data_IF_814673560985
#
_entry.id   IF_814673560985
#
_cell.length_a   1.000
_cell.length_b   1.000
_cell.length_c   1.000
_cell.angle_alpha   90.00
_cell.angle_beta   90.00
_cell.angle_gamma   90.00
#
_symmetry.space_group_name_H-M   'P 1'
#
loop_
_entity.id
_entity.type
_entity.pdbx_description
1 polymer ?
#
# COMPACT_ATOMS: atom_id res chain seq x y z
N UNK A 1 -29.07 19.56 13.47
CA UNK A 1 -27.88 19.26 11.90
C UNK A 1 -26.74 18.58 12.35
N UNK A 2 -26.18 18.43 13.28
CA UNK A 2 -25.03 17.42 13.39
C UNK A 2 -25.26 16.05 13.39
N UNK A 3 -25.88 15.66 14.20
CA UNK A 3 -26.35 13.79 13.79
C UNK A 3 -26.57 14.11 12.58
N UNK A 4 -27.48 14.40 11.82
CA UNK A 4 -27.41 14.24 10.05
C UNK A 4 -26.48 14.27 9.52
N UNK A 5 -25.43 14.97 9.83
CA UNK A 5 -24.20 15.58 9.16
C UNK A 5 -23.32 14.23 9.42
N UNK A 6 -23.62 13.65 10.50
CA UNK A 6 -22.71 12.37 10.87
C UNK A 6 -23.20 10.80 10.45
N UNK A 7 -24.64 10.88 10.00
CA UNK A 7 -25.27 10.06 9.47
C UNK A 7 -25.12 9.90 7.66
N UNK A 8 -25.05 11.22 7.14
CA UNK A 8 -24.69 11.63 6.05
C UNK A 8 -23.37 11.18 5.59
N UNK A 9 -22.22 11.28 6.72
CA UNK A 9 -20.80 10.65 6.37
C UNK A 9 -21.20 9.12 6.34
N UNK A 10 -21.83 8.35 7.23
CA UNK A 10 -21.75 6.85 7.14
C UNK A 10 -22.72 5.99 6.34
N UNK A 11 -23.35 6.95 5.65
CA UNK A 11 -24.18 6.52 4.27
C UNK A 11 -23.72 6.70 3.36
N UNK A 12 -22.91 7.86 3.39
CA UNK A 12 -21.85 8.23 1.98
C UNK A 12 -20.48 7.35 1.82
N UNK A 13 -19.75 6.91 2.74
CA UNK A 13 -19.16 5.76 2.66
C UNK A 13 -19.62 4.08 2.69
N UNK A 14 -20.97 4.15 2.97
CA UNK A 14 -21.12 2.95 2.92
C UNK A 14 -21.93 2.93 1.30
N UNK A 15 -22.35 3.53 0.81
CA UNK A 15 -22.55 3.87 -0.74
C UNK A 15 -21.60 3.42 -1.45
N UNK A 16 -19.77 4.29 -0.75
CA UNK A 16 -18.80 4.17 -1.73
C UNK A 16 -18.41 2.65 -1.52
N UNK A 17 -18.95 2.21 -0.81
CA UNK A 17 -18.43 0.85 -0.13
C UNK A 17 -19.16 -0.45 -1.03
N UNK A 18 -20.46 0.10 -1.05
CA UNK A 18 -21.35 -0.70 -2.34
C UNK A 18 -21.13 -0.73 -3.23
N UNK A 19 -20.91 0.62 -3.75
CA UNK A 19 -21.26 0.49 -5.17
C UNK A 19 -19.74 0.33 -5.84
N UNK A 20 -18.66 0.08 -5.61
CA UNK A 20 -17.34 -0.50 -5.45
C UNK A 20 -17.38 -1.93 -5.15
N UNK A 21 -17.76 -2.55 -4.54
CA UNK A 21 -18.26 -4.18 -4.05
C UNK A 21 -19.18 -4.20 -5.74
N UNK A 22 -19.94 -3.61 -6.21
CA UNK A 22 -20.72 -3.72 -7.20
C UNK A 22 -20.17 -3.66 -8.38
N UNK A 23 -18.81 -3.12 -8.49
CA UNK A 23 -17.93 -3.05 -9.82
C UNK A 23 -17.96 -2.01 -9.99
N UNK A 24 -18.37 -0.80 -9.84
CA UNK A 24 -18.80 0.89 -9.84
C UNK A 24 -17.25 1.60 -9.66
N UNK A 25 -17.29 2.15 -10.61
CA UNK A 25 -15.87 2.66 -11.05
C UNK A 25 -15.75 3.80 -9.46
N UNK A 26 -14.65 3.64 -9.17
CA UNK A 26 -14.09 4.75 -7.55
C UNK A 26 -14.38 6.46 -7.92
N UNK A 27 -13.71 6.62 -9.40
CA UNK A 27 -13.74 7.95 -10.22
C UNK A 27 -15.46 8.12 -10.07
N UNK A 28 -16.16 7.59 -10.47
CA UNK A 28 -17.60 7.98 -10.22
C UNK A 28 -18.20 7.90 -9.41
N UNK A 29 -18.08 7.10 -8.54
CA UNK A 29 -18.44 6.95 -7.18
C UNK A 29 -18.17 8.37 -5.72
N UNK A 30 -16.59 8.14 -6.15
CA UNK A 30 -16.38 9.74 -4.84
C UNK A 30 -16.59 10.85 -5.43
N UNK A 31 -17.31 11.83 -5.98
CA UNK A 31 -18.12 12.81 -6.56
C UNK A 31 -19.36 12.42 -6.15
N UNK A 32 -19.97 11.32 -6.27
CA UNK A 32 -21.31 11.34 -5.78
C UNK A 32 -21.23 10.91 -4.31
N UNK A 33 -20.61 9.98 -4.06
CA UNK A 33 -20.40 9.98 -2.35
C UNK A 33 -19.98 11.14 -1.59
N UNK A 34 -19.13 12.25 -1.95
CA UNK A 34 -18.38 13.76 -1.56
C UNK A 34 -20.15 14.38 -1.61
N UNK A 35 -20.89 14.41 -2.59
CA UNK A 35 -21.98 15.20 -2.72
C UNK A 35 -22.78 14.99 -1.93
N UNK A 36 -23.23 13.78 -1.68
CA UNK A 36 -24.36 12.97 -0.60
C UNK A 36 -23.93 13.10 0.69
N UNK A 37 -22.87 13.35 0.85
CA UNK A 37 -22.43 13.90 2.17
C UNK A 37 -22.73 14.99 2.47
N UNK A 38 -21.84 15.88 1.27
CA UNK A 38 -22.84 17.65 1.42
C UNK A 38 -23.91 17.49 1.75
N UNK A 39 -24.93 16.82 0.53
CA UNK A 39 -26.84 17.04 1.00
C UNK A 39 -27.13 16.85 2.51
N UNK A 40 -26.48 15.88 2.86
CA UNK A 40 -26.67 15.81 4.75
C UNK A 40 -26.64 16.65 5.83
N UNK A 41 -25.40 17.16 5.11
CA UNK A 41 -24.88 18.50 6.00
C UNK A 41 -25.33 19.51 5.53
N UNK A 42 -26.11 19.64 4.78
CA UNK A 42 -27.25 21.00 4.17
C UNK A 42 -26.25 22.01 3.21
N UNK A 43 -24.94 21.37 3.23
CA UNK A 43 -23.78 22.39 2.13
C UNK A 43 -24.50 22.57 1.17
N UNK A 44 -23.90 23.84 0.48
CA UNK A 44 -24.64 24.08 -1.32
C UNK A 44 -23.54 23.18 -1.91
N UNK A 45 -24.24 22.21 -3.06
CA UNK A 45 -23.46 21.31 -3.71
C UNK A 45 -22.45 21.54 -4.76
N UNK A 46 -23.16 22.76 -5.79
CA UNK A 46 -22.25 23.52 -6.78
C UNK A 46 -20.91 23.94 -5.70
N UNK A 47 -21.06 24.46 -4.50
CA UNK A 47 -19.76 25.54 -3.87
C UNK A 47 -18.99 24.38 -3.26
N UNK A 48 -19.53 23.07 -2.78
CA UNK A 48 -19.01 21.62 -2.27
C UNK A 48 -18.07 21.03 -3.56
N UNK A 49 -18.85 21.14 -4.74
CA UNK A 49 -17.81 20.34 -5.79
C UNK A 49 -16.83 21.41 -6.69
N UNK A 50 -16.87 22.78 -6.67
CA UNK A 50 -16.31 23.39 -7.23
C UNK A 50 -15.13 23.81 -6.15
N UNK A 51 -15.80 24.09 -5.31
CA UNK A 51 -14.72 25.21 -4.44
C UNK A 51 -13.90 24.50 -3.16
N UNK A 52 -14.60 22.98 -2.69
CA UNK A 52 -14.05 22.05 -1.96
C UNK A 52 -13.62 20.86 -2.60
N UNK A 53 -14.09 20.07 -3.14
CA UNK A 53 -13.72 18.79 -3.74
C UNK A 53 -12.46 19.26 -4.72
N UNK A 54 -13.24 19.85 -5.85
CA UNK A 54 -12.20 20.00 -6.83
C UNK A 54 -10.58 20.60 -6.36
N UNK A 55 -10.70 21.49 -5.65
CA UNK A 55 -9.20 21.89 -5.36
C UNK A 55 -8.51 20.63 -4.22
N UNK A 56 -9.61 20.11 -3.31
CA UNK A 56 -8.60 18.99 -2.89
C UNK A 56 -8.53 17.91 -3.61
N UNK A 57 -8.85 17.86 -4.67
CA UNK A 57 -8.12 16.66 -6.30
C UNK A 57 -6.96 17.74 -6.47
N UNK A 58 -6.78 18.43 -6.49
CA UNK A 58 -6.01 19.25 -7.53
C UNK A 58 -4.81 19.46 -6.51
N UNK A 59 -5.14 19.60 -5.12
CA UNK A 59 -3.97 19.80 -4.02
C UNK A 59 -3.08 18.16 -4.08
N UNK A 60 -3.87 17.00 -4.16
CA UNK A 60 -3.45 16.03 -3.97
C UNK A 60 -2.94 15.59 -5.31
N UNK A 61 -3.51 15.99 -6.60
CA UNK A 61 -2.17 15.74 -7.92
C UNK A 61 -1.38 16.92 -7.57
N UNK A 62 -0.96 18.01 -7.25
CA UNK A 62 -0.18 18.77 -7.12
C UNK A 62 0.99 17.93 -6.33
N UNK A 63 0.91 17.61 -5.07
CA UNK A 63 1.86 16.50 -4.38
C UNK A 63 2.29 15.48 -4.78
N UNK A 64 1.53 14.50 -5.58
CA UNK A 64 1.56 13.34 -6.01
C UNK A 64 1.79 12.85 -7.22
N UNK A 65 1.69 13.65 -8.03
CA UNK A 65 2.06 14.14 -9.69
C UNK A 65 3.55 13.24 -10.01
N UNK A 66 4.02 13.92 -10.05
CA UNK A 66 5.40 13.64 -9.59
C UNK A 66 6.03 12.28 -9.14
N UNK A 67 5.44 12.41 -7.66
CA UNK A 67 6.22 10.63 -7.06
C UNK A 67 5.70 10.03 -7.76
N UNK A 68 4.31 10.16 -8.27
CA UNK A 68 3.90 8.38 -8.98
C UNK A 68 3.84 8.17 -10.45
N UNK A 69 4.37 9.29 -11.23
CA UNK A 69 4.47 9.21 -12.25
C UNK A 69 5.94 8.98 -12.66
N UNK A 70 7.10 9.15 -11.43
CA UNK A 70 8.17 8.17 -11.46
C UNK A 70 8.56 6.96 -11.05
N UNK A 71 7.65 6.62 -10.09
CA UNK A 71 6.94 5.47 -9.85
C UNK A 71 6.90 4.45 -11.03
N UNK A 72 5.98 4.77 -11.71
CA UNK A 72 5.80 3.91 -12.90
C UNK A 72 6.59 4.06 -14.00
N UNK A 73 7.36 4.73 -14.25
CA UNK A 73 8.32 5.21 -15.35
C UNK A 73 9.55 3.88 -14.47
N UNK A 74 9.61 3.90 -13.18
CA UNK A 74 10.91 2.93 -12.68
C UNK A 74 9.92 1.96 -12.88
N UNK A 75 8.80 1.33 -12.34
CA UNK A 75 8.29 0.40 -12.54
C UNK A 75 8.15 -0.10 -13.87
N UNK A 76 7.80 0.38 -14.93
CA UNK A 76 7.61 0.27 -16.61
C UNK A 76 9.51 -0.25 -16.89
N UNK A 77 10.64 0.44 -16.49
CA UNK A 77 11.90 -0.50 -16.99
C UNK A 77 12.31 -1.31 -16.21
N UNK A 78 11.64 -1.72 -14.82
CA UNK A 78 12.15 -2.74 -14.28
C UNK A 78 11.49 -3.60 -13.77
N UNK A 79 10.41 -4.13 -14.85
CA UNK A 79 9.39 -5.05 -15.61
C UNK A 79 9.72 -5.49 -16.92
N UNK A 80 10.32 -4.55 -17.89
CA UNK A 80 10.68 -4.66 -19.50
C UNK A 80 11.29 -4.86 -19.19
N UNK A 81 12.80 -4.76 -18.13
CA UNK A 81 14.37 -5.09 -18.36
C UNK A 81 14.22 -6.45 -17.51
N UNK A 82 13.63 -6.92 -17.37
CA UNK A 82 13.31 -7.94 -15.96
C UNK A 82 14.44 -7.62 -14.75
N UNK A 83 14.73 -6.77 -14.44
CA UNK A 83 15.35 -6.75 -13.40
C UNK A 83 14.68 -6.70 -11.92
N UNK A 84 13.22 -6.67 -12.09
CA UNK A 84 12.20 -7.15 -10.81
C UNK A 84 12.26 -8.49 -10.82
N UNK A 85 12.01 -9.10 -11.38
CA UNK A 85 12.43 -10.68 -11.78
C UNK A 85 13.38 -10.90 -11.35
N UNK A 86 15.13 -10.37 -11.65
CA UNK A 86 16.02 -11.35 -11.00
C UNK A 86 16.10 -11.30 -9.98
N UNK A 87 15.77 -9.97 -9.18
CA UNK A 87 16.02 -9.53 -7.80
C UNK A 87 14.81 -10.64 -7.02
N UNK A 88 13.88 -10.81 -7.40
CA UNK A 88 12.62 -11.93 -6.76
C UNK A 88 13.41 -12.91 -6.82
N UNK A 89 13.61 -13.34 -8.34
CA UNK A 89 14.13 -15.29 -8.51
C UNK A 89 15.42 -15.40 -7.40
N UNK A 90 16.59 -14.24 -7.45
CA UNK A 90 17.67 -14.26 -6.34
C UNK A 90 16.99 -14.36 -4.97
N UNK A 91 16.42 -13.89 -4.51
CA UNK A 91 15.85 -13.89 -3.39
C UNK A 91 15.01 -15.46 -3.47
N UNK A 92 14.23 -15.83 -4.03
CA UNK A 92 13.44 -16.95 -3.71
C UNK A 92 14.69 -18.35 -4.87
N UNK A 93 15.67 -18.33 -5.27
CA UNK A 93 16.49 -19.21 -5.31
C UNK A 93 17.54 -19.39 -3.63
N UNK A 94 17.51 -17.95 -3.02
CA UNK A 94 18.33 -18.19 -1.58
C UNK A 94 17.20 -19.25 -0.44
N UNK A 95 15.87 -18.50 -0.69
CA UNK A 95 15.12 -19.15 0.04
C UNK A 95 14.36 -20.63 0.09
N UNK A 96 14.59 -20.86 -1.51
CA UNK A 96 14.28 -22.45 -1.88
C UNK A 96 14.78 -23.77 -2.72
N UNK A 97 16.72 -22.97 -1.93
CA UNK A 97 17.46 -23.84 -2.90
C UNK A 97 17.32 -25.73 -2.76
N UNK A 98 17.09 -25.80 -1.01
CA UNK A 98 17.33 -27.38 -0.65
C UNK A 98 15.99 -27.96 -1.64
N UNK A 99 14.46 -27.60 -1.41
CA UNK A 99 13.37 -27.80 -2.22
C UNK A 99 13.44 -28.04 -3.69
N UNK A 100 14.43 -27.05 -4.34
CA UNK A 100 14.70 -27.18 -5.46
C UNK A 100 15.59 -28.11 -5.89
N UNK A 101 16.45 -28.50 -5.18
CA UNK A 101 17.37 -29.76 -5.56
C UNK A 101 16.71 -31.00 -5.12
N UNK A 102 16.31 -30.85 -4.31
CA UNK A 102 15.41 -31.91 -4.01
C UNK A 102 14.05 -32.33 -5.27
N UNK A 103 13.83 -31.00 -5.77
CA UNK A 103 13.04 -31.46 -7.12
C UNK A 103 13.46 -31.53 -7.86
N UNK A 104 14.73 -31.40 -8.52
CA UNK A 104 15.70 -31.51 -9.58
C UNK A 104 16.02 -32.64 -9.37
N UNK A 105 15.72 -33.80 -8.42
CA UNK A 105 16.95 -34.99 -8.15
C UNK A 105 15.29 -35.68 -8.24
N UNK A 106 14.36 -35.79 -8.97
CA UNK A 106 13.05 -36.08 -8.94
C UNK A 106 12.12 -36.62 -7.66
N UNK A 107 12.70 -36.08 -6.40
CA UNK A 107 11.99 -36.27 -5.33
C UNK A 107 10.77 -35.55 -4.89
N UNK A 108 9.86 -35.82 -4.63
CA UNK A 108 8.54 -35.44 -4.00
C UNK A 108 8.96 -34.33 -2.96
N UNK A 109 8.68 -32.80 -3.36
CA UNK A 109 9.08 -32.06 -2.51
C UNK A 109 7.65 -31.50 -1.76
N UNK A 110 7.73 -31.22 -0.44
CA UNK A 110 6.78 -30.77 0.03
C UNK A 110 7.33 -29.80 1.07
N UNK A 111 7.02 -28.76 0.36
CA UNK A 111 7.47 -27.23 1.20
C UNK A 111 6.65 -27.00 2.39
N UNK A 112 7.22 -26.58 3.29
CA UNK A 112 6.31 -25.54 4.72
C UNK A 112 6.03 -24.57 4.44
N UNK A 113 4.38 -24.54 4.67
CA UNK A 113 3.76 -23.23 4.53
C UNK A 113 4.53 -22.11 4.81
N UNK A 114 4.74 -22.01 6.34
CA UNK A 114 5.76 -21.22 6.76
C UNK A 114 7.32 -20.86 6.15
N UNK A 115 7.48 -21.11 5.00
CA UNK A 115 9.09 -21.28 4.11
C UNK A 115 8.65 -20.78 2.99
N UNK A 116 7.28 -21.09 2.89
CA UNK A 116 6.71 -20.21 1.20
C UNK A 116 5.89 -18.94 1.33
N UNK A 117 5.63 -18.59 2.56
CA UNK A 117 4.79 -17.49 3.35
C UNK A 117 6.03 -16.28 3.36
N UNK A 118 7.33 -17.22 4.75
CA UNK A 118 8.76 -15.94 4.26
C UNK A 118 9.04 -15.75 3.06
N UNK A 119 9.31 -16.80 2.21
CA UNK A 119 9.53 -16.40 0.85
C UNK A 119 9.12 -15.18 0.37
N UNK A 120 7.76 -15.58 0.43
CA UNK A 120 6.75 -14.07 -0.28
C UNK A 120 6.63 -12.95 0.35
N UNK A 121 6.80 -12.79 1.65
CA UNK A 121 7.00 -11.75 2.22
C UNK A 121 8.51 -10.96 2.42
N UNK A 122 9.56 -11.31 1.81
CA UNK A 122 10.92 -10.97 1.66
C UNK A 122 10.83 -10.33 0.69
N UNK A 123 10.52 -11.53 -0.63
CA UNK A 123 10.39 -10.53 -1.89
C UNK A 123 9.87 -9.01 -1.85
N UNK A 124 8.13 -9.88 -1.52
CA UNK A 124 7.10 -8.30 -1.32
C UNK A 124 7.53 -7.14 -0.89
N UNK A 125 8.64 -7.40 0.89
CA UNK A 125 9.15 -5.92 1.38
C UNK A 125 9.82 -5.74 1.02
N UNK A 126 10.75 -6.50 0.17
CA UNK A 126 12.14 -5.66 -0.63
C UNK A 126 12.13 -4.82 -1.59
N UNK A 127 11.08 -5.25 -2.67
CA UNK A 127 10.55 -4.45 -3.81
C UNK A 127 9.46 -3.44 -3.39
N UNK A 128 8.65 -3.63 -2.64
CA UNK A 128 8.12 -2.70 -2.24
C UNK A 128 8.31 -1.47 -1.33
N UNK A 129 9.19 -1.84 -0.25
CA UNK A 129 10.30 -0.70 0.47
C UNK A 129 11.10 -0.04 -0.86
N UNK A 130 11.35 -0.29 -1.94
CA UNK A 130 11.99 0.36 -3.09
C UNK A 130 11.05 1.55 -3.75
N UNK A 131 9.47 1.63 -3.08
CA UNK A 131 8.68 2.32 -3.58
C UNK A 131 8.01 1.61 -5.57
N UNK A 132 8.17 0.54 -5.54
CA UNK A 132 8.07 0.37 -6.87
C UNK A 132 6.21 -0.67 -7.04
N UNK A 133 5.85 0.07 -7.91
CA UNK A 133 3.87 0.39 -7.77
C UNK A 133 3.99 -1.49 -7.45
N UNK A 134 2.47 -1.59 -7.39
CA UNK A 134 1.47 -3.25 -7.25
C UNK A 134 1.70 -3.87 -8.20
N UNK A 135 1.68 -3.53 -9.41
CA UNK A 135 2.11 -4.07 -10.90
C UNK A 135 3.12 -4.85 -10.74
N UNK A 136 4.09 -4.85 -10.40
CA UNK A 136 5.45 -5.62 -9.57
C UNK A 136 4.79 -6.78 -9.23
N UNK A 137 3.40 -6.94 -9.09
CA UNK A 137 2.60 -8.07 -7.72
C UNK A 137 2.41 -9.12 -9.20
N UNK A 138 2.49 -9.04 -10.79
CA UNK A 138 2.44 -9.73 -11.66
C UNK A 138 3.07 -10.51 -11.88
N UNK A 139 4.69 -10.07 -11.26
CA UNK A 139 6.01 -10.95 -11.77
C UNK A 139 6.06 -11.85 -10.58
N UNK A 140 5.96 -11.10 -9.59
CA UNK A 140 5.95 -11.93 -8.05
C UNK A 140 5.23 -13.27 -7.98
N UNK A 141 3.88 -12.77 -8.60
CA UNK A 141 2.64 -14.16 -8.55
C UNK A 141 3.24 -15.41 -9.34
N UNK A 142 3.96 -14.91 -10.52
CA UNK A 142 4.01 -16.16 -11.27
C UNK A 142 5.22 -16.98 -11.11
N UNK A 143 5.85 -16.76 -9.91
CA UNK A 143 7.12 -17.06 -9.56
C UNK A 143 6.74 -17.95 -8.02
N UNK A 144 5.62 -17.21 -7.53
CA UNK A 144 5.41 -17.16 -6.17
C UNK A 144 4.15 -18.98 -6.01
N UNK A 145 3.39 -19.07 -7.70
CA UNK A 145 2.52 -20.28 -7.70
C UNK A 145 3.50 -21.51 -7.40
N UNK A 146 4.49 -21.59 -7.83
CA UNK A 146 5.46 -22.72 -7.59
C UNK A 146 5.81 -22.85 -5.84
N UNK A 147 5.54 -22.20 -5.05
CA UNK A 147 5.75 -22.64 -3.87
C UNK A 147 4.45 -22.83 -3.16
N UNK A 148 3.43 -22.15 -3.34
CA UNK A 148 2.06 -22.60 -3.45
C UNK A 148 2.00 -23.98 -3.51
N UNK A 149 1.99 -24.51 -4.83
CA UNK A 149 1.65 -25.66 -5.26
C UNK A 149 2.51 -26.78 -4.40
N UNK A 150 3.53 -26.78 -4.27
CA UNK A 150 4.62 -27.30 -3.37
C UNK A 150 4.62 -27.29 -1.67
N UNK A 151 3.68 -26.33 -0.77
CA UNK A 151 3.22 -26.29 0.17
C UNK A 151 1.96 -26.76 0.39
N UNK A 152 1.16 -26.49 -0.84
CA UNK A 152 -0.24 -26.94 -0.85
C UNK A 152 -0.76 -26.15 -0.34
N UNK A 153 -0.65 -24.57 -0.08
CA UNK A 153 -1.48 -23.32 0.43
C UNK A 153 -2.84 -22.89 -0.56
N UNK A 154 -3.75 -23.02 0.28
CA UNK A 154 -4.53 -22.72 -0.80
C UNK A 154 -4.97 -21.34 -1.71
N UNK A 155 -5.12 -21.47 -3.05
CA UNK A 155 -5.18 -20.24 -4.06
C UNK A 155 -5.99 -19.14 -3.63
N UNK A 156 -7.03 -19.39 -2.62
CA UNK A 156 -7.70 -18.31 -2.15
C UNK A 156 -6.82 -17.20 -0.80
N UNK A 157 -5.71 -18.16 -0.25
CA UNK A 157 -4.98 -17.01 0.78
C UNK A 157 -3.95 -16.44 -0.03
N UNK A 158 -3.68 -16.38 -1.50
CA UNK A 158 -2.69 -15.63 -2.11
C UNK A 158 -2.76 -14.20 -2.09
N UNK A 159 -4.05 -13.36 -2.08
CA UNK A 159 -4.06 -11.99 -1.89
C UNK A 159 -3.96 -11.47 -1.09
N UNK A 160 -4.48 -12.34 0.62
CA UNK A 160 -4.30 -12.08 1.92
C UNK A 160 -2.60 -12.09 2.25
N UNK A 161 -1.40 -13.35 1.73
CA UNK A 161 -0.18 -13.24 1.81
C UNK A 161 0.29 -12.08 1.11
N UNK A 162 -0.04 -11.56 0.33
CA UNK A 162 0.88 -11.27 -1.11
C UNK A 162 0.75 -9.45 -0.71
N UNK A 163 -0.71 -9.25 -0.18
CA UNK A 163 -0.76 -7.80 0.13
C UNK A 163 -0.29 -7.90 1.59
N UNK A 164 -0.10 -8.86 2.68
CA UNK A 164 0.23 -8.67 3.26
C UNK A 164 2.00 -8.17 3.40
N UNK A 165 2.57 -8.93 2.16
CA UNK A 165 3.86 -8.63 1.77
C UNK A 165 4.53 -7.74 1.35
N UNK A 166 3.09 -6.41 0.37
CA UNK A 166 3.61 -5.72 -0.41
C UNK A 166 2.87 -4.75 0.51
N UNK A 167 2.04 -4.26 0.95
CA UNK A 167 0.84 -3.10 1.37
C UNK A 167 0.78 -3.10 2.98
N UNK A 168 1.85 -3.88 3.99
CA UNK A 168 2.01 -3.13 4.96
C UNK A 168 3.11 -2.50 6.04
N UNK A 169 4.15 -3.83 6.45
CA UNK A 169 5.48 -3.11 6.80
C UNK A 169 6.26 -2.05 5.44
N UNK A 170 6.47 -2.39 4.75
CA UNK A 170 7.39 -1.84 3.51
C UNK A 170 6.96 -0.41 3.24
N UNK A 171 5.04 -0.31 3.22
CA UNK A 171 4.54 1.06 3.15
C UNK A 171 4.55 1.94 4.29
N UNK A 172 5.04 1.09 5.53
CA UNK A 172 4.93 2.13 6.79
C UNK A 172 6.16 2.01 7.29
N UNK A 173 7.22 1.29 7.08
CA UNK A 173 8.69 1.67 7.88
C UNK A 173 9.70 2.62 7.42
N UNK A 174 10.10 3.10 8.68
CA UNK A 174 10.96 4.63 8.52
C UNK A 174 11.70 4.37 6.79
N UNK A 175 11.98 5.74 6.14
CA UNK A 175 13.12 5.22 5.02
C UNK A 175 12.10 4.95 3.74
N UNK A 176 11.27 4.17 3.84
CA UNK A 176 10.49 3.94 2.44
C UNK A 176 10.42 5.02 1.15
N UNK A 177 10.06 4.98 0.39
CA UNK A 177 9.70 5.55 -0.63
C UNK A 177 8.16 5.47 -1.40
N UNK A 178 7.38 4.80 -0.33
CA UNK A 178 6.36 4.78 -0.45
C UNK A 178 4.89 6.09 -0.33
N UNK A 179 3.86 6.05 -1.55
CA UNK A 179 3.21 7.06 -1.17
C UNK A 179 2.84 7.26 0.25
N UNK A 180 2.44 6.50 1.24
CA UNK A 180 2.10 7.00 2.57
C UNK A 180 3.20 8.04 3.30
N UNK A 181 4.69 7.29 3.02
CA UNK A 181 5.42 8.19 3.66
C UNK A 181 5.79 9.67 3.22
N UNK A 182 5.96 9.38 1.69
CA UNK A 182 6.50 10.56 0.80
C UNK A 182 5.07 11.39 1.62
N UNK A 183 3.79 11.27 1.67
CA UNK A 183 2.42 12.03 2.24
C UNK A 183 2.91 12.93 3.44
N UNK A 184 3.49 11.90 4.01
CA UNK A 184 3.48 12.34 5.43
C UNK A 184 4.89 13.50 5.71
N UNK A 185 6.13 12.68 4.76
CA UNK A 185 7.11 13.79 4.93
C UNK A 185 6.37 15.11 3.94
N UNK A 186 5.59 15.41 2.98
CA UNK A 186 5.49 16.52 2.75
C UNK A 186 4.34 17.48 3.51
N UNK A 187 3.14 16.62 3.70
CA UNK A 187 2.46 17.50 5.04
C UNK A 187 2.84 17.53 6.34
N UNK A 188 3.91 17.37 7.10
CA UNK A 188 4.54 17.70 7.65
C UNK A 188 5.82 18.40 8.11
N UNK A 189 6.33 17.88 7.05
CA UNK A 189 7.85 18.67 6.89
C UNK A 189 8.37 17.95 7.87
N UNK A 190 8.61 16.53 8.02
CA UNK A 190 9.74 16.08 8.47
C UNK A 190 10.37 14.78 7.89
N UNK A 191 11.09 14.31 8.55
CA UNK A 191 12.14 13.26 8.09
C UNK A 191 11.45 11.91 6.96
N UNK A 192 11.92 11.64 6.08
CA UNK A 192 11.35 9.93 5.81
C UNK A 192 11.20 8.85 7.04
N UNK A 193 12.59 9.53 7.81
CA UNK A 193 13.40 8.75 8.98
C UNK A 193 12.76 8.78 10.12
N UNK A 194 11.64 9.98 10.15
CA UNK A 194 11.03 10.83 11.37
C UNK A 194 10.77 9.06 12.14
N UNK A 195 11.03 9.14 13.48
CA UNK A 195 10.51 8.07 14.92
C UNK A 195 10.67 6.35 14.42
N UNK A 196 12.03 7.05 13.83
CA UNK A 196 12.89 5.85 13.03
C UNK A 196 13.02 4.14 14.04
N UNK A 197 12.75 4.16 15.37
CA UNK A 197 13.13 3.13 16.04
C UNK A 197 11.86 2.50 16.16
N UNK A 198 10.87 3.30 16.79
CA UNK A 198 9.27 2.76 16.93
C UNK A 198 8.51 2.26 15.16
N UNK A 199 9.26 2.83 14.55
CA UNK A 199 9.10 2.34 13.41
C UNK A 199 8.90 1.12 12.50
N UNK A 200 10.41 0.97 12.96
CA UNK A 200 11.35 -0.97 12.75
C UNK A 200 10.52 -1.55 13.30
N UNK A 201 10.46 -1.24 15.02
CA UNK A 201 9.30 -2.14 15.60
C UNK A 201 8.09 -2.72 15.06
N UNK A 202 7.79 -1.13 14.94
CA UNK A 202 5.89 -1.24 14.42
C UNK A 202 6.10 -2.45 12.51
N UNK A 203 7.28 -2.44 11.94
CA UNK A 203 7.39 -3.22 10.58
C UNK A 203 7.87 -4.38 11.05
N UNK A 204 8.53 -4.99 11.86
CA UNK A 204 8.66 -6.54 12.19
C UNK A 204 7.54 -6.83 13.06
N UNK A 205 6.87 -5.97 14.04
CA UNK A 205 5.80 -6.70 14.27
C UNK A 205 4.44 -7.03 12.84
N UNK A 206 4.08 -6.42 12.91
CA UNK A 206 3.43 -6.80 11.37
C UNK A 206 3.97 -7.74 10.32
N UNK A 207 5.03 -7.68 10.27
CA UNK A 207 5.64 -8.88 9.60
C UNK A 207 5.59 -10.32 10.53
N UNK A 208 6.05 -10.19 12.03
CA UNK A 208 5.54 -11.57 12.81
C UNK A 208 4.41 -11.61 12.74
N UNK A 209 3.51 -11.15 12.59
CA UNK A 209 1.92 -10.81 12.82
C UNK A 209 1.51 -11.90 11.62
N UNK A 210 1.74 -11.66 10.35
CA UNK A 210 1.02 -11.33 9.31
C UNK A 210 1.88 -13.54 8.79
N UNK A 211 3.58 -13.58 9.70
CA UNK A 211 3.82 -14.55 8.76
C UNK A 211 3.52 -16.28 10.01
N UNK A 212 3.05 -15.70 11.17
CA UNK A 212 2.70 -16.57 12.20
C UNK A 212 1.32 -16.33 12.03
N UNK A 213 0.31 -15.94 11.50
CA UNK A 213 -0.99 -15.93 11.14
C UNK A 213 -1.58 -16.69 10.33
N UNK A 214 -0.54 -16.22 9.11
CA UNK A 214 -0.84 -17.12 7.72
C UNK A 214 -0.25 -18.38 7.96
N UNK A 215 0.91 -18.90 8.71
CA UNK A 215 0.98 -19.97 8.99
C UNK A 215 0.32 -21.04 9.85
N UNK A 216 -0.17 -20.35 10.56
CA UNK A 216 -0.90 -21.32 11.39
C UNK A 216 -2.77 -21.51 10.65
N UNK A 217 -3.00 -20.05 9.69
CA UNK A 217 -4.39 -20.60 9.42
C UNK A 217 -4.29 -21.68 7.58
N UNK A 218 -2.66 -21.07 7.24
CA UNK A 218 -2.76 -22.57 6.07
C UNK A 218 -2.61 -23.54 6.69
N UNK A 219 -2.08 -23.82 7.98
CA UNK A 219 -1.95 -25.59 8.16
C UNK A 219 -3.54 -25.39 7.99
N UNK A 220 -4.33 -24.97 9.02
CA UNK A 220 -5.21 -25.40 8.92
C UNK A 220 -6.32 -25.56 8.09
N UNK A 221 -6.30 -24.55 7.04
CA UNK A 221 -6.98 -24.82 5.24
C UNK A 221 -6.15 -26.29 5.13
N UNK A 222 -4.92 -26.20 5.26
CA UNK A 222 -4.46 -27.76 4.36
C UNK A 222 -5.15 -29.11 5.61
N UNK A 223 -5.07 -28.53 6.10
CA UNK A 223 -6.25 -30.20 7.29
C UNK A 223 -7.70 -29.99 6.80
N UNK A 224 -8.17 -29.38 6.73
CA UNK A 224 -9.47 -29.22 5.69
C UNK A 224 -9.64 -30.10 4.40
N UNK A 225 -8.46 -30.12 3.95
CA UNK A 225 -8.22 -30.28 2.38
C UNK A 225 -8.27 -29.29 1.25
N UNK A 226 -8.40 -28.17 1.85
CA UNK A 226 -8.63 -27.02 1.06
C UNK A 226 -6.59 -26.84 0.75
N UNK A 227 -6.55 -27.10 -0.88
CA UNK A 227 -5.23 -27.35 -1.29
C UNK A 227 -5.41 -26.55 -2.70
N UNK A 228 -4.02 -25.94 -2.95
CA UNK A 228 -4.20 -25.25 -4.46
C UNK A 228 -4.19 -26.18 -5.75
N UNK A 229 -5.14 -25.41 -6.34
CA UNK A 229 -6.04 -25.59 -7.52
C UNK A 229 -5.06 -24.48 -8.89
N UNK A 230 -4.66 -25.06 -9.47
CA UNK A 230 -3.99 -24.03 -10.40
C UNK A 230 -4.69 -23.29 -11.26
N UNK A 231 -4.88 -21.84 -11.11
CA UNK A 231 -5.41 -20.47 -12.00
C UNK A 231 -5.15 -20.75 -13.84
N UNK A 232 -6.40 -21.42 -14.25
CA UNK A 232 -6.73 -21.24 -15.73
C UNK A 232 -5.86 -20.57 -16.17
N UNK A 233 -5.83 -19.10 -16.05
CA UNK A 233 -4.80 -18.15 -16.98
C UNK A 233 -3.83 -17.75 -16.25
N UNK A 234 -3.18 -18.72 -15.19
CA UNK A 234 -1.85 -18.04 -14.65
C UNK A 234 -0.98 -17.34 -15.35
N UNK A 235 -0.37 -15.99 -14.67
CA UNK A 235 0.77 -15.08 -15.58
C UNK A 235 1.84 -16.42 -16.32
N UNK A 236 1.90 -16.69 -17.48
CA UNK A 236 2.88 -17.72 -17.71
C UNK A 236 4.32 -16.83 -17.79
N UNK A 237 5.81 -17.13 -17.42
CA UNK A 237 6.57 -16.48 -17.56
C UNK A 237 6.91 -16.13 -19.19
N UNK A 238 7.14 -14.83 -19.39
CA UNK A 238 8.00 -14.93 -21.02
C UNK A 238 9.62 -15.92 -21.09
N UNK A 239 9.06 -16.96 -22.04
CA UNK A 239 10.39 -17.45 -22.04
C UNK A 239 11.47 -17.44 -22.91
N UNK A 240 12.79 -17.75 -21.98
CA UNK A 240 13.84 -16.99 -23.15
C UNK A 240 14.05 -15.21 -23.01
N UNK A 241 13.28 -14.78 -21.60
CA UNK A 241 13.79 -13.40 -21.42
C UNK A 241 14.97 -13.10 -20.70
N UNK A 242 16.34 -12.78 -21.33
CA UNK A 242 17.30 -12.38 -20.72
C UNK A 242 16.82 -11.11 -19.34
N UNK A 243 17.67 -11.39 -18.29
CA UNK A 243 17.71 -10.48 -17.00
C UNK A 243 18.70 -9.81 -16.64
N UNK A 244 19.14 -8.59 -16.28
CA UNK A 244 20.07 -8.69 -15.96
C UNK A 244 20.17 -8.69 -14.60
N UNK A 245 22.14 -8.88 -14.41
CA UNK A 245 22.14 -9.59 -12.73
C UNK A 245 21.72 -8.86 -11.78
N UNK A 246 20.92 -9.88 -10.84
CA UNK A 246 20.26 -9.25 -9.46
C UNK A 246 21.07 -7.97 -8.85
N UNK A 247 22.34 -8.07 -8.53
CA UNK A 247 23.36 -7.26 -8.17
C UNK A 247 22.92 -6.06 -8.60
N UNK A 248 23.20 -6.05 -10.39
CA UNK A 248 23.03 -4.64 -11.01
C UNK A 248 21.88 -4.34 -10.99
N UNK A 249 21.00 -4.85 -10.46
CA UNK A 249 19.38 -4.39 -10.60
C UNK A 249 18.86 -3.91 -9.52
N UNK A 250 19.83 -4.29 -8.32
CA UNK A 250 19.71 -3.78 -6.83
C UNK A 250 20.60 -2.21 -6.64
N UNK A 251 21.40 -1.92 -7.82
CA UNK A 251 21.74 -0.64 -7.39
C UNK A 251 20.75 0.55 -7.40
N UNK A 252 20.36 0.71 -8.77
CA UNK A 252 19.53 2.51 -9.03
C UNK A 252 18.96 2.25 -7.46
N UNK A 253 17.81 1.35 -7.19
CA UNK A 253 17.22 1.23 -5.76
C UNK A 253 17.79 1.53 -4.65
N UNK A 254 19.05 1.08 -4.47
CA UNK A 254 20.41 1.62 -3.08
C UNK A 254 20.22 3.26 -3.44
N UNK A 255 20.82 3.27 -4.64
CA UNK A 255 21.42 4.57 -4.63
C UNK A 255 19.88 5.77 -4.13
N UNK A 256 19.05 5.09 -4.89
CA UNK A 256 17.74 6.25 -4.40
C UNK A 256 17.16 6.01 -3.13
N UNK A 257 17.46 5.42 -2.58
CA UNK A 257 17.30 4.64 -0.85
C UNK A 257 18.70 5.87 -0.22
N UNK A 258 19.76 5.75 -0.52
CA UNK A 258 20.75 6.31 -0.12
C UNK A 258 20.86 7.76 -0.15
N UNK A 259 20.51 8.18 -1.30
CA UNK A 259 20.09 9.65 -1.73
C UNK A 259 19.29 10.57 -0.91
N UNK A 260 17.39 9.80 -0.90
CA UNK A 260 16.59 10.26 0.08
C UNK A 260 17.05 10.22 1.38
N UNK A 261 17.35 9.24 2.13
CA UNK A 261 17.36 9.02 3.49
C UNK A 261 18.70 8.95 3.86
N UNK A 262 19.62 8.89 2.98
CA UNK A 262 21.15 9.53 3.74
C UNK A 262 21.47 10.68 3.57
N UNK A 263 21.77 11.36 2.12
CA UNK A 263 21.60 12.67 2.33
C UNK A 263 20.68 13.58 1.92
N UNK A 264 19.29 13.56 2.95
CA UNK A 264 18.39 13.91 2.77
C UNK A 264 17.74 15.26 1.36
N UNK A 265 18.14 14.06 0.03
CA UNK A 265 17.68 15.32 -1.11
C UNK A 265 16.50 14.56 -1.39
N UNK A 266 16.11 15.59 -2.26
CA UNK A 266 14.20 15.31 -2.38
C UNK A 266 14.08 14.33 -3.31
N UNK A 267 12.71 13.89 -3.12
CA UNK A 267 12.51 12.34 -3.33
C UNK A 267 12.46 12.47 -5.09
N UNK A 268 11.94 13.31 -5.53
CA UNK A 268 11.96 13.42 -7.12
C UNK A 268 13.24 12.97 -7.85
N UNK A 269 14.26 14.22 -7.22
CA UNK A 269 15.52 13.97 -7.51
C UNK A 269 16.04 12.71 -7.57
N UNK A 270 15.92 11.71 -6.22
CA UNK A 270 16.12 10.80 -6.31
C UNK A 270 15.94 9.50 -6.74
N UNK A 271 15.01 10.18 -7.61
CA UNK A 271 13.85 9.07 -8.60
C UNK A 271 14.01 9.22 -9.68
N UNK A 272 14.79 10.50 -10.39
CA UNK A 272 14.90 10.98 -11.32
C UNK A 272 16.08 9.85 -12.09
N UNK A 273 17.13 9.70 -10.60
CA UNK A 273 18.65 9.48 -10.67
C UNK A 273 18.27 7.38 -10.75
N UNK A 274 17.77 7.09 -10.53
CA UNK A 274 17.27 5.76 -10.48
C UNK A 274 16.63 5.52 -11.72
N UNK A 275 16.15 6.58 -12.23
CA UNK A 275 15.54 6.42 -13.98
C UNK A 275 16.49 6.10 -14.76
N UNK A 276 17.95 7.44 -15.03
CA UNK A 276 18.92 7.46 -15.44
C UNK A 276 19.54 5.89 -15.25
N UNK A 277 19.92 5.64 -13.77
CA UNK A 277 20.32 4.35 -13.70
C UNK A 277 19.86 3.45 -14.70
N UNK A 278 18.31 3.17 -14.27
CA UNK A 278 18.00 1.72 -14.85
C UNK A 278 18.29 2.11 -16.49
N UNK A 279 17.92 3.20 -16.95
CA UNK A 279 18.47 3.37 -18.74
C UNK A 279 19.40 3.09 -18.96
N UNK A 280 20.74 3.28 -18.15
CA UNK A 280 21.68 3.29 -18.38
C UNK A 280 22.17 1.53 -18.13
N UNK A 281 22.02 0.94 -17.47
CA UNK A 281 21.94 -0.77 -16.64
C UNK A 281 21.22 -1.48 -17.47
N UNK A 282 20.39 -1.05 -17.54
CA UNK A 282 19.02 -2.05 -18.62
C UNK A 282 18.87 -1.77 -19.69
N UNK A 283 19.97 -1.19 -20.43
CA UNK A 283 19.32 -0.72 -21.76
C UNK A 283 19.79 -2.18 -22.82
N UNK A 284 20.90 -3.02 -22.83
CA UNK A 284 20.98 -3.91 -23.43
C UNK A 284 19.60 -4.87 -23.26
N UNK A 285 18.96 -5.08 -22.27
CA UNK A 285 17.91 -5.92 -21.86
C UNK A 285 16.20 -5.26 -22.11
N UNK A 286 16.02 -4.17 -23.17
CA UNK A 286 15.19 -3.54 -22.88
C UNK A 286 14.66 -3.69 -25.12
N UNK A 287 15.64 -4.31 -25.92
CA UNK A 287 15.77 -4.96 -26.96
C UNK A 287 15.95 -3.49 -27.79
N UNK A 288 15.47 -3.04 -29.04
CA UNK A 288 15.87 -1.97 -29.36
C UNK A 288 14.71 -0.68 -29.17
N UNK A 289 15.15 0.62 -29.30
CA UNK A 289 14.38 1.91 -28.59
C UNK A 289 13.02 2.01 -29.01
N UNK A 290 12.71 1.13 -30.17
CA UNK A 290 11.26 0.81 -30.30
C UNK A 290 10.42 0.24 -29.29
N UNK A 291 11.35 -0.84 -28.52
CA UNK A 291 10.84 -1.33 -27.25
C UNK A 291 10.61 -0.85 -25.94
N UNK A 292 11.74 0.40 -25.76
CA UNK A 292 11.61 0.94 -24.89
C UNK A 292 10.05 2.07 -24.59
N UNK A 293 10.01 2.93 -25.95
CA UNK A 293 8.54 3.55 -26.76
C UNK A 293 7.61 2.77 -26.05
N UNK A 294 7.20 1.68 -26.75
CA UNK A 294 6.16 0.53 -26.40
C UNK A 294 5.83 0.82 -24.92
N UNK A 295 6.73 0.36 -24.24
CA UNK A 295 7.01 0.29 -22.65
C UNK A 295 6.59 1.38 -21.79
N UNK A 296 6.97 2.72 -22.07
CA UNK A 296 6.59 4.04 -21.64
C UNK A 296 4.78 4.72 -21.50
N UNK A 297 4.65 3.63 -22.91
CA UNK A 297 3.37 3.96 -23.64
C UNK A 297 1.99 4.08 -22.84
N UNK A 298 1.76 3.31 -21.84
CA UNK A 298 0.90 3.20 -20.92
C UNK A 298 1.35 3.66 -19.71
N UNK A 299 2.17 3.88 -19.19
CA UNK A 299 3.23 5.04 -17.88
C UNK A 299 1.84 6.23 -17.97
N UNK A 300 1.90 6.76 -18.62
CA UNK A 300 0.91 8.30 -19.02
C UNK A 300 -0.51 8.05 -18.68
N UNK A 301 -1.15 6.77 -18.67
CA UNK A 301 -2.67 6.37 -18.43
C UNK A 301 -2.65 6.08 -17.23
N UNK A 302 -1.54 4.96 -16.85
CA UNK A 302 -1.76 4.58 -15.16
C UNK A 302 -1.52 5.40 -14.47
N UNK A 303 -0.17 6.78 -14.55
CA UNK A 303 0.14 7.21 -13.59
C UNK A 303 -0.87 8.40 -13.13
N UNK A 304 -2.33 8.52 -14.42
CA UNK A 304 -3.41 9.94 -14.59
C UNK A 304 -4.23 8.99 -13.80
N UNK A 305 -4.16 7.77 -14.13
CA UNK A 305 -5.87 7.09 -12.91
C UNK A 305 -5.32 6.63 -11.93
N UNK A 306 -4.52 6.29 -11.57
CA UNK A 306 -3.48 6.41 -10.08
C UNK A 306 -3.92 7.98 -9.52
N UNK A 307 -3.51 8.99 -9.74
CA UNK A 307 -3.16 9.92 -9.32
C UNK A 307 -4.73 10.29 -9.06
N UNK A 308 -5.65 10.46 -10.37
CA UNK A 308 -6.85 11.13 -10.29
C UNK A 308 -8.04 10.09 -9.23
N UNK A 309 -7.26 8.90 -9.27
CA UNK A 309 -8.42 7.92 -8.60
C UNK A 309 -8.26 8.27 -6.74
N UNK A 310 -6.73 8.17 -6.72
CA UNK A 310 -6.56 8.70 -5.05
C UNK A 310 -6.77 10.01 -4.54
N UNK A 311 -6.53 10.64 -5.88
CA UNK A 311 -7.18 12.54 -5.21
C UNK A 311 -8.69 12.74 -4.97
N UNK A 312 -9.64 12.12 -6.13
CA UNK A 312 -10.91 11.98 -6.12
C UNK A 312 -11.71 11.04 -5.10
N UNK A 313 -10.99 9.83 -4.16
CA UNK A 313 -10.97 9.43 -2.95
C UNK A 313 -10.85 10.16 -1.91
N UNK A 314 -9.64 10.76 -1.95
CA UNK A 314 -9.58 12.12 -0.57
C UNK A 314 -10.18 13.14 -0.49
N UNK A 315 -10.73 13.48 -1.46
CA UNK A 315 -11.13 15.34 -1.99
C UNK A 315 -12.88 14.52 -0.58
N UNK A 316 -13.40 12.94 -0.84
CA UNK A 316 -14.25 12.98 0.05
C UNK A 316 -13.78 13.55 1.57
N UNK A 317 -13.11 13.07 1.79
CA UNK A 317 -12.39 13.56 3.28
C UNK A 317 -12.50 14.89 3.75
N UNK A 318 -12.07 15.90 2.35
CA UNK A 318 -12.28 17.32 2.25
C UNK A 318 -13.60 17.85 2.55
N UNK A 319 -14.31 17.70 2.01
CA UNK A 319 -16.04 17.45 1.95
C UNK A 319 -16.14 17.20 3.59
N UNK A 320 -15.89 15.94 4.35
CA UNK A 320 -16.15 15.50 5.09
C UNK A 320 -15.19 17.06 6.56
N UNK A 321 -14.21 17.56 6.17
CA UNK A 321 -13.20 18.23 7.22
C UNK A 321 -13.93 19.63 6.58
N UNK A 322 -14.40 20.08 5.81
CA UNK A 322 -15.30 21.43 5.21
C UNK A 322 -17.22 21.39 5.81
N UNK A 323 -17.11 20.03 6.14
CA UNK A 323 -18.81 19.61 6.31
C UNK A 323 -19.36 20.38 8.07
N UNK A 324 -20.47 20.66 8.62
CA UNK A 324 -20.55 21.22 10.06
C UNK A 324 -20.56 19.88 10.82
N UNK A 325 -20.56 18.52 10.03
CA UNK A 325 -20.51 17.99 11.56
C UNK A 325 -18.91 17.39 11.63
N UNK A 326 -18.10 18.06 11.11
CA UNK A 326 -16.29 17.62 11.43
C UNK A 326 -15.66 18.41 12.48
N UNK A 327 -16.39 19.67 12.73
CA UNK A 327 -16.19 19.91 14.28
C UNK A 327 -16.67 19.28 15.52
N UNK A 328 -17.60 18.62 15.07
CA UNK A 328 -18.19 17.58 16.09
C UNK A 328 -17.64 16.50 16.37
N UNK A 329 -17.36 15.77 15.23
CA UNK A 329 -16.21 14.74 15.34
C UNK A 329 -14.83 15.25 16.07
N UNK A 330 -14.41 16.06 15.80
CA UNK A 330 -13.08 16.32 15.93
C UNK A 330 -12.95 16.80 17.46
N UNK A 331 -14.37 17.24 18.11
CA UNK A 331 -14.56 18.12 19.29
C UNK A 331 -14.97 16.65 20.32
N UNK A 332 -15.51 15.86 19.84
CA UNK A 332 -15.65 13.98 20.25
C UNK A 332 -14.28 13.45 20.73
N UNK A 333 -13.39 13.59 19.00
CA UNK A 333 -12.07 13.32 19.48
C UNK A 333 -11.65 13.91 20.36
N UNK A 334 -10.91 14.95 20.78
CA UNK A 334 -10.24 15.55 21.20
C UNK A 334 -10.88 15.09 23.06
N UNK A 335 -11.84 15.06 22.89
CA UNK A 335 -13.07 15.09 24.44
C UNK A 335 -12.57 13.39 24.88
N UNK A 336 -12.13 12.62 24.11
CA UNK A 336 -12.20 11.40 24.27
C UNK A 336 -11.11 10.96 25.41
N UNK A 337 -11.18 10.52 26.22
CA UNK A 337 -10.45 9.98 27.56
C UNK A 337 -9.19 8.96 26.69
N UNK A 338 -7.76 8.75 27.50
CA UNK A 338 -6.97 8.12 26.57
C UNK A 338 -5.50 9.01 26.00
N UNK A 339 -4.79 8.40 25.56
CA UNK A 339 -3.77 8.81 24.90
C UNK A 339 -3.32 9.16 23.81
N UNK A 340 -3.21 10.62 23.63
CA UNK A 340 -3.46 11.54 22.04
C UNK A 340 -2.67 10.95 20.87
N UNK A 341 -2.15 9.67 20.97
CA UNK A 341 -1.53 9.18 19.54
C UNK A 341 -2.44 8.15 19.37
N UNK A 342 -3.03 7.42 19.86
CA UNK A 342 -4.43 6.71 19.83
C UNK A 342 -5.73 7.15 19.15
N UNK A 343 -5.59 8.62 19.40
CA UNK A 343 -6.80 9.40 19.01
C UNK A 343 -6.84 9.67 17.16
N UNK A 344 -5.14 10.06 17.69
CA UNK A 344 -4.33 9.79 15.86
C UNK A 344 -4.59 8.54 15.45
N UNK A 345 -4.66 7.10 15.62
CA UNK A 345 -4.53 6.13 14.69
C UNK A 345 -6.35 5.99 14.68
N UNK A 346 -7.43 6.30 15.38
CA UNK A 346 -9.09 6.29 15.26
C UNK A 346 -9.19 7.31 13.75
N UNK A 347 -8.65 8.62 14.31
CA UNK A 347 -8.77 9.68 13.69
C UNK A 347 -8.21 9.34 11.90
N UNK A 348 -7.37 8.66 11.63
CA UNK A 348 -6.48 8.27 10.36
C UNK A 348 -7.18 7.15 9.99
N UNK A 349 -7.30 6.60 10.32
CA UNK A 349 -8.74 4.98 9.99
C UNK A 349 -9.69 5.16 10.10
N UNK A 350 -10.57 5.79 10.19
CA UNK A 350 -11.93 6.39 10.18
C UNK A 350 -11.90 6.88 8.72
N UNK A 351 -10.73 7.62 8.23
CA UNK A 351 -11.03 8.44 7.25
C UNK A 351 -10.16 7.80 6.33
N UNK A 352 -9.51 6.80 6.68
CA UNK A 352 -8.59 6.01 5.56
C UNK A 352 -9.72 4.54 4.87
N UNK A 353 -10.82 4.17 5.84
CA UNK A 353 -11.96 3.18 5.81
C UNK A 353 -12.39 4.08 5.04
N UNK A 354 -13.14 5.50 5.16
CA UNK A 354 -14.16 6.21 4.49
C UNK A 354 -13.86 6.34 2.65
N UNK A 355 -12.19 6.35 2.89
CA UNK A 355 -11.55 6.73 1.33
C UNK A 355 -11.38 5.49 0.92
N UNK A 356 -10.79 4.20 1.49
CA UNK A 356 -10.91 2.77 0.71
C UNK A 356 -9.47 2.96 0.54
N UNK A 357 -8.36 3.84 1.21
CA UNK A 357 -7.39 4.45 0.49
C UNK A 357 -6.19 4.70 1.51
N UNK A 358 -5.14 4.20 1.96
CA UNK A 358 -4.13 4.76 2.75
C UNK A 358 -3.30 5.76 2.21
N UNK A 359 -3.25 5.92 1.11
CA UNK A 359 -2.93 7.52 0.42
C UNK A 359 -3.32 8.49 0.37
N UNK A 360 -5.02 8.14 0.38
CA UNK A 360 -6.07 8.89 0.19
C UNK A 360 -6.30 9.32 1.57
N UNK A 361 -6.49 8.31 2.90
CA UNK A 361 -6.88 8.55 4.32
C UNK A 361 -5.90 9.71 4.71
N UNK A 362 -5.00 9.22 4.04
CA UNK A 362 -3.63 10.63 4.98
C UNK A 362 -3.95 11.99 4.06
N UNK A 363 -4.05 11.98 3.09
CA UNK A 363 -4.24 13.12 2.19
C UNK A 363 -5.73 14.16 2.76
N UNK A 364 -6.37 13.21 2.95
CA UNK A 364 -7.62 13.59 3.54
C UNK A 364 -7.55 14.31 5.20
N UNK A 365 -6.47 13.51 6.05
CA UNK A 365 -7.12 13.53 7.25
C UNK A 365 -5.36 14.90 7.51
N UNK A 366 -4.37 14.96 7.12
CA UNK A 366 -3.27 15.23 7.51
C UNK A 366 -3.10 17.17 7.62
N UNK A 367 -3.90 17.42 6.54
CA UNK A 367 -3.98 19.07 5.97
C UNK A 367 -5.23 19.55 7.08
N UNK A 368 -5.93 19.49 7.34
CA UNK A 368 -7.02 20.06 8.44
C UNK A 368 -6.96 19.23 9.80
N UNK A 369 -5.99 18.16 10.18
CA UNK A 369 -6.27 17.87 11.25
C UNK A 369 -4.48 17.49 12.11
N UNK A 370 -3.73 17.78 11.47
CA UNK A 370 -2.14 18.13 11.96
C UNK A 370 -2.37 19.34 12.73
N UNK A 371 -2.66 20.88 12.74
CA UNK A 371 -3.02 21.59 13.63
C UNK A 371 -3.55 21.17 15.31
N UNK A 372 -4.54 20.45 15.06
CA UNK A 372 -5.25 19.83 15.84
C UNK A 372 -4.60 19.15 16.65
N UNK A 373 -3.66 17.93 16.16
CA UNK A 373 -2.65 17.09 16.78
C UNK A 373 -1.59 17.75 17.37
N UNK A 374 -1.36 19.04 16.79
CA UNK A 374 0.00 19.79 17.32
C UNK A 374 -0.79 20.46 18.64
N UNK A 375 -1.63 20.84 18.28
CA UNK A 375 -1.94 21.76 20.21
C UNK A 375 -2.58 20.66 21.11
N UNK A 376 -2.08 19.16 20.61
CA UNK A 376 -2.34 18.46 21.97
C UNK A 376 -1.02 17.62 22.25
N UNK A 377 -0.04 18.97 22.19
CA UNK A 377 1.42 18.54 22.64
C UNK A 377 2.00 16.98 21.51
N UNK A 378 1.40 16.52 20.51
CA UNK A 378 2.14 15.59 19.93
C UNK A 378 3.28 15.93 19.06
N UNK A 379 4.59 15.72 19.18
CA UNK A 379 5.77 15.64 18.56
C UNK A 379 5.32 15.14 17.10
N UNK A 380 5.70 16.00 15.81
CA UNK A 380 5.76 15.63 14.64
C UNK A 380 6.42 14.70 13.85
N UNK A 381 7.19 14.31 14.27
CA UNK A 381 7.71 12.70 13.76
C UNK A 381 7.04 11.72 14.81
N UNK A 382 6.43 11.95 15.80
CA UNK A 382 5.60 10.96 16.51
C UNK A 382 4.22 11.06 15.71
N UNK A 383 3.61 11.97 15.34
CA UNK A 383 2.54 12.11 14.32
C UNK A 383 2.52 11.56 12.46
N UNK A 384 3.88 11.32 12.34
CA UNK A 384 4.02 10.94 11.73
C UNK A 384 4.15 9.56 11.05
N UNK A 385 4.75 9.22 12.20
CA UNK A 385 4.81 7.69 12.38
C UNK A 385 3.63 6.85 12.54
N UNK A 386 2.72 7.55 13.30
CA UNK A 386 1.86 7.02 13.72
C UNK A 386 0.51 7.35 13.20
N UNK A 387 0.62 8.32 12.07
CA UNK A 387 -0.13 8.34 10.54
C UNK A 387 0.03 7.54 9.64
N UNK A 388 1.07 6.85 9.01
CA UNK A 388 1.74 6.10 8.48
C UNK A 388 1.16 4.86 8.83
N UNK A 389 1.61 4.12 10.06
CA UNK A 389 0.78 2.95 10.40
C UNK A 389 -0.88 2.96 10.54
N UNK A 390 -1.19 4.20 10.94
CA UNK A 390 -2.65 4.16 11.14
C UNK A 390 -3.07 4.18 9.54
N UNK A 391 -2.70 4.83 8.57
CA UNK A 391 -3.03 4.77 7.13
C UNK A 391 -3.00 2.88 6.65
N UNK A 392 -2.59 2.46 7.08
CA UNK A 392 -2.91 0.80 6.59
C UNK A 392 -4.11 0.45 7.33
N UNK A 393 -4.86 1.01 7.88
CA UNK A 393 -5.74 -0.47 9.49
C UNK A 393 -6.85 -0.52 8.51
N UNK A 394 -7.53 0.36 7.63
CA UNK A 394 -8.63 -0.25 6.95
C UNK A 394 -8.10 0.54 5.50
N UNK A 395 -7.27 0.40 5.32
CA UNK A 395 -6.78 0.68 3.79
C UNK A 395 -7.18 -0.45 2.62
N UNK A 396 -7.03 -1.85 3.11
CA UNK A 396 -7.57 -2.95 2.26
C UNK A 396 -8.77 -3.40 2.31
N UNK A 397 -9.90 -2.59 2.51
CA UNK A 397 -10.99 -3.03 2.03
C UNK A 397 -11.62 -3.56 1.20
N UNK A 398 -12.48 -4.40 0.71
CA UNK A 398 -12.88 -4.93 -0.49
C UNK A 398 -13.01 -4.11 -2.20
N UNK A 399 -12.93 -3.12 -1.28
CA UNK A 399 -12.68 -1.57 -2.43
C UNK A 399 -11.63 -1.62 -2.71
N UNK A 400 -10.65 -1.65 -2.73
CA UNK A 400 -8.93 -1.30 -2.60
C UNK A 400 -8.81 -1.82 -3.93
N UNK A 401 -8.10 -1.13 -5.05
CA UNK A 401 -7.80 -1.34 -6.43
C UNK A 401 -6.80 -2.69 -6.12
N UNK A 402 -5.87 -2.01 -5.26
CA UNK A 402 -4.84 -3.68 -5.30
C UNK A 402 -5.47 -4.88 -5.02
N UNK A 403 -6.67 -4.81 -3.99
CA UNK A 403 -6.74 -6.00 -3.63
C UNK A 403 -7.83 -6.91 -5.03
N UNK A 404 -8.72 -5.60 -5.69
CA UNK A 404 -9.23 -6.68 -6.73
C UNK A 404 -8.08 -7.08 -7.39
N UNK A 405 -6.98 -6.64 -8.10
CA UNK A 405 -5.77 -6.66 -9.06
C UNK A 405 -5.29 -8.37 -8.49
N UNK A 406 -5.47 -8.27 -7.20
CA UNK A 406 -4.29 -9.41 -6.50
C UNK A 406 -5.69 -10.92 -6.67
N UNK A 407 -6.88 -10.22 -7.01
CA UNK A 407 -7.88 -11.35 -6.40
C UNK A 407 -8.19 -11.92 -8.04
N UNK A 408 -7.73 -10.62 -9.22
CA UNK A 408 -7.85 -10.78 -10.76
C UNK A 408 -6.79 -12.04 -11.28
N UNK A 409 -5.33 -11.61 -10.48
CA UNK A 409 -4.43 -12.37 -10.50
C UNK A 409 -4.26 -13.73 -9.99
N UNK A 410 -4.73 -13.71 -8.93
CA UNK A 410 -5.32 -15.06 -8.38
C UNK A 410 -6.41 -15.91 -8.56
N UNK A 411 -7.26 -15.70 -9.91
CA UNK A 411 -8.56 -16.03 -10.13
C UNK A 411 -9.19 -16.26 -9.07
N UNK A 412 -9.29 -15.85 -7.86
CA UNK A 412 -10.72 -16.30 -7.04
C UNK A 412 -11.71 -15.01 -6.61
N UNK A 413 -12.42 -15.56 -5.95
CA UNK A 413 -13.38 -14.37 -5.56
C UNK A 413 -13.63 -13.71 -4.30
N UNK A 414 -13.99 -12.55 -3.97
CA UNK A 414 -13.49 -11.69 -3.00
C UNK A 414 -14.26 -12.75 -1.74
N UNK A 415 -15.36 -12.99 -1.68
CA UNK A 415 -16.02 -13.73 -0.74
C UNK A 415 -15.10 -14.51 -0.08
N UNK A 416 -13.65 -15.53 -1.05
CA UNK A 416 -12.88 -16.77 -0.65
C UNK A 416 -11.79 -16.37 0.28
N UNK A 417 -11.43 -14.97 -0.19
CA UNK A 417 -10.19 -14.59 -0.28
C UNK A 417 -10.20 -13.22 0.90
N UNK A 418 -11.16 -12.40 0.71
CA UNK A 418 -11.19 -11.76 1.32
C UNK A 418 -11.05 -11.80 3.11
N UNK A 419 -10.84 -12.73 4.03
CA UNK A 419 -10.83 -13.06 5.34
C UNK A 419 -9.41 -13.51 5.25
N UNK A 420 -8.60 -13.84 4.53
CA UNK A 420 -7.39 -13.52 4.56
C UNK A 420 -6.65 -11.95 4.76
N UNK A 421 -6.97 -11.63 3.47
CA UNK A 421 -6.65 -9.93 3.23
C UNK A 421 -6.69 -9.24 4.34
N UNK A 422 -7.94 -9.29 5.21
CA UNK A 422 -8.87 -8.74 6.16
C UNK A 422 -7.63 -9.06 7.49
N UNK A 423 -7.49 -10.32 7.73
CA UNK A 423 -6.31 -10.77 8.82
C UNK A 423 -4.60 -9.70 8.79
N UNK A 424 -4.50 -9.99 7.49
CA UNK A 424 -3.21 -9.52 6.99
C UNK A 424 -3.03 -8.05 7.11
N UNK A 425 -4.01 -7.18 6.42
CA UNK A 425 -4.08 -6.13 6.09
C UNK A 425 -4.62 -4.74 6.76
N UNK A 426 -5.47 -5.36 8.17
CA UNK A 426 -6.38 -4.90 8.37
C UNK A 426 -6.49 -5.34 10.15
N UNK A 427 -6.46 -6.25 10.21
CA UNK A 427 -6.76 -6.92 11.62
C UNK A 427 -4.99 -6.48 12.37
N UNK A 428 -3.95 -7.22 11.66
CA UNK A 428 -2.38 -6.96 12.05
C UNK A 428 -1.77 -5.45 11.57
N UNK A 429 -2.37 -4.90 10.70
CA UNK A 429 -1.91 -3.46 10.68
C UNK A 429 -2.43 -2.52 11.96
N UNK A 430 -4.12 -2.66 12.03
CA UNK A 430 -4.54 -2.33 13.56
C UNK A 430 -3.69 -2.25 14.61
N UNK A 431 -3.38 -3.76 15.14
CA UNK A 431 -2.77 -4.20 15.85
C UNK A 431 -1.50 -3.20 16.53
N UNK A 432 -0.60 -2.95 15.00
CA UNK A 432 0.64 -2.55 15.04
C UNK A 432 0.81 -1.04 14.64
N UNK A 433 -0.35 -1.14 14.24
CA UNK A 433 -0.54 0.98 15.09
C UNK A 433 -0.89 1.54 16.27
N UNK A 434 -1.21 0.59 16.98
CA UNK A 434 -1.64 0.56 18.29
C UNK A 434 -0.64 0.41 19.07
N UNK A 435 0.40 -0.43 18.43
CA UNK A 435 1.66 -0.65 19.46
C UNK A 435 2.89 0.61 18.97
N UNK A 436 2.65 1.18 17.95
CA UNK A 436 3.33 1.43 17.43
C UNK A 436 3.37 3.50 18.15
N UNK A 437 2.09 3.77 18.21
CA UNK A 437 1.05 4.37 18.74
C UNK A 437 1.46 4.63 20.54
N UNK A 438 1.44 3.45 21.07
CA UNK A 438 1.50 3.01 22.39
C UNK A 438 3.28 3.18 22.71
N UNK A 439 4.31 2.71 22.21
CA UNK A 439 5.59 2.44 22.41
C UNK A 439 5.59 3.85 22.41
N UNK A 440 5.65 5.51 21.66
CA UNK A 440 5.72 6.71 21.62
C UNK A 440 4.63 7.21 22.37
N UNK A 441 4.35 6.68 23.18
CA UNK A 441 3.57 7.21 24.40
C UNK A 441 3.94 6.80 25.83
N UNK A 442 4.92 5.64 25.68
CA UNK A 442 5.66 5.36 26.89
C UNK A 442 6.91 6.11 27.25
N UNK A 443 7.32 6.09 25.32
CA UNK A 443 8.96 6.75 25.26
C UNK A 443 8.69 7.30 24.35
N UNK A 444 8.24 8.96 24.81
CA UNK A 444 8.59 10.10 23.39
C UNK A 444 9.16 10.51 23.09
N UNK A 445 10.89 10.34 23.86
CA UNK A 445 12.53 10.85 23.48
C UNK A 445 12.44 9.31 22.45
N UNK A 446 11.52 8.68 21.62
CA UNK A 446 11.90 7.84 20.53
C UNK A 446 11.43 8.25 19.31
N UNK A 447 10.61 9.74 19.56
CA UNK A 447 9.84 10.03 18.05
C UNK A 447 11.32 10.79 17.47
#
# INVERSE_FOLDING_TARGET
>A
MAALGIIGIIVGVAVLIYGAYKGISTIILAPLCALLIALFNGMNLLTTFTDTMLPSVCNYVTAMLGPVLMGCVIAALYNASGAALSIANALYDLFTIKARKQAAAGQQVVMKPVLAILTIYVIGTVLAYSGMNPVVLMFIYSRLLWTYLKSKMPRAMGPGVVLGALATAACSMPGTTSDQNVIAVQMLGTSPMAAAVPGFIGGAVVLILNIVMMNIISKKEIAKGHVYDVAPNAPKRPEGQKTPHWLLSIIPIAVTLICFNGLGWNILVSMMLNIILSLIFFFPYYGKFSGLKELIKPVGEQTTMLVLQVGLLGAIGGVVAASPAFPVLTNGLLNMGGPALFKVVLAIALLTGASGSGPAGLSATLPYMSETFASMGINMSALHRVSVFASQTLDTLPTNPGYIIATGIAEVEIKDSYKYVFITTVLNTTITALVVALILTIFPGLA
#
